data_IF_197546078932
#
_entry.id   IF_197546078932
#
_cell.length_a   1.000
_cell.length_b   1.000
_cell.length_c   1.000
_cell.angle_alpha   90.00
_cell.angle_beta   90.00
_cell.angle_gamma   90.00
#
_symmetry.space_group_name_H-M   'P 1'
#
loop_
_entity.id
_entity.type
_entity.pdbx_description
1 polymer ?
#
# COMPACT_ATOMS: atom_id res chain seq x y z
N UNK A 1 36.22 12.36 1.69
CA UNK A 1 36.79 12.23 2.91
C UNK A 1 35.30 11.84 4.05
N UNK A 2 34.92 10.99 4.32
CA UNK A 2 34.67 10.74 5.51
C UNK A 2 33.10 10.40 6.18
N UNK A 3 32.68 9.57 5.86
CA UNK A 3 31.03 9.82 6.35
C UNK A 3 31.09 8.72 7.18
N UNK A 4 31.05 10.00 8.87
CA UNK A 4 30.96 9.58 9.85
C UNK A 4 29.87 8.69 10.34
N UNK A 5 29.85 6.94 10.29
CA UNK A 5 28.54 6.52 10.92
C UNK A 5 27.65 7.10 11.76
N UNK A 6 26.64 8.31 11.22
CA UNK A 6 25.66 7.95 12.49
C UNK A 6 24.82 6.52 12.38
N UNK A 7 24.90 6.04 13.46
CA UNK A 7 24.08 4.46 13.32
C UNK A 7 23.06 5.14 13.02
N UNK A 8 21.85 4.47 11.55
CA UNK A 8 20.60 4.85 11.43
C UNK A 8 19.67 3.93 12.24
N UNK A 9 19.16 4.19 13.67
CA UNK A 9 18.60 3.05 13.93
C UNK A 9 17.75 2.83 13.04
N UNK A 10 17.24 1.45 13.30
CA UNK A 10 16.01 0.40 12.25
C UNK A 10 14.71 1.19 12.74
N UNK A 11 14.14 1.56 11.60
CA UNK A 11 12.53 1.94 11.85
C UNK A 11 11.73 1.18 12.66
N UNK A 12 11.63 2.04 13.95
CA UNK A 12 10.78 1.00 14.82
C UNK A 12 9.22 0.99 14.56
N UNK A 13 8.26 -0.79 14.92
CA UNK A 13 7.16 -0.64 14.47
C UNK A 13 6.21 -0.01 16.02
N UNK A 14 5.15 0.72 15.84
CA UNK A 14 4.54 0.87 16.55
C UNK A 14 2.99 0.65 16.34
N UNK A 15 2.30 0.14 17.70
CA UNK A 15 0.97 -0.42 17.67
C UNK A 15 0.06 0.62 17.90
N UNK A 16 -0.85 1.41 17.79
CA UNK A 16 -1.68 2.39 18.27
C UNK A 16 -2.84 1.56 18.97
N UNK A 17 -3.13 1.89 20.06
CA UNK A 17 -3.82 1.33 21.32
C UNK A 17 -5.05 2.14 21.61
N UNK A 18 -6.45 1.57 21.27
CA UNK A 18 -7.56 2.12 21.30
C UNK A 18 -8.91 1.83 22.23
N UNK A 19 -8.16 0.67 23.22
CA UNK A 19 -8.66 0.03 24.17
C UNK A 19 -10.01 1.31 25.28
N UNK A 20 -11.37 0.45 25.25
CA UNK A 20 -11.72 1.41 26.02
C UNK A 20 -11.47 1.44 27.76
N UNK A 21 -11.11 0.45 27.85
CA UNK A 21 -10.76 0.14 29.52
C UNK A 21 -9.22 0.12 29.46
N UNK A 22 -8.79 0.48 31.15
CA UNK A 22 -7.49 -0.13 31.27
C UNK A 22 -7.19 -1.77 31.35
N UNK A 23 -8.10 -2.76 31.36
CA UNK A 23 -7.69 -3.75 31.78
C UNK A 23 -7.81 -4.17 29.66
N UNK A 24 -8.63 -3.90 29.21
CA UNK A 24 -8.83 -3.81 27.52
C UNK A 24 -7.36 -3.50 27.10
N UNK A 25 -6.96 -2.44 27.50
CA UNK A 25 -5.36 -1.89 26.98
C UNK A 25 -4.43 -2.66 27.22
N UNK A 26 -4.06 -3.22 28.71
CA UNK A 26 -3.76 -4.34 28.80
C UNK A 26 -3.41 -5.30 28.17
N UNK A 27 -4.35 -5.97 27.85
CA UNK A 27 -5.05 -7.22 26.96
C UNK A 27 -3.93 -6.66 25.49
N UNK A 28 -4.37 -5.47 25.11
CA UNK A 28 -3.95 -4.71 23.48
C UNK A 28 -2.63 -4.98 23.65
N UNK A 29 -1.75 -4.27 24.78
CA UNK A 29 -0.52 -4.34 24.76
C UNK A 29 0.53 -5.68 24.83
N UNK A 30 -0.18 -6.45 25.38
CA UNK A 30 0.45 -8.01 25.19
C UNK A 30 0.18 -8.55 24.15
N UNK A 31 -1.13 -7.89 23.15
CA UNK A 31 -1.05 -9.16 22.35
C UNK A 31 -0.12 -8.19 21.12
N UNK A 32 -0.09 -6.68 21.35
CA UNK A 32 1.09 -6.29 19.82
C UNK A 32 2.15 -6.38 20.12
N UNK A 33 2.81 -6.80 21.15
CA UNK A 33 4.38 -7.25 21.77
C UNK A 33 4.52 -8.54 21.03
N UNK A 34 3.29 -9.71 20.96
CA UNK A 34 3.31 -10.96 20.58
C UNK A 34 3.02 -10.91 18.85
N UNK A 35 2.67 -9.92 18.39
CA UNK A 35 2.56 -9.68 17.04
C UNK A 35 3.69 -9.26 16.74
N UNK A 36 4.49 -8.59 17.24
CA UNK A 36 5.90 -8.19 16.89
C UNK A 36 6.05 -6.39 16.59
N UNK A 37 5.21 -6.02 17.53
CA UNK A 37 5.68 -4.50 17.63
C UNK A 37 6.55 -4.27 18.34
N UNK A 38 7.43 -3.12 18.56
CA UNK A 38 8.90 -2.43 19.08
C UNK A 38 8.21 -1.70 20.33
N UNK A 39 6.88 -1.14 19.86
CA UNK A 39 6.55 0.29 20.95
C UNK A 39 5.20 0.10 20.95
N UNK A 40 4.47 1.03 21.55
CA UNK A 40 3.03 1.20 21.99
C UNK A 40 2.52 2.35 22.13
N UNK A 41 1.73 2.74 21.42
CA UNK A 41 0.81 4.23 21.21
C UNK A 41 -0.31 3.68 21.88
N UNK A 42 -0.65 4.28 23.43
CA UNK A 42 -1.86 4.77 24.03
C UNK A 42 -2.66 5.98 23.83
N UNK A 43 -3.70 6.02 23.05
CA UNK A 43 -4.95 6.82 22.93
C UNK A 43 -5.80 6.70 24.66
N UNK A 44 -5.10 6.99 25.55
CA UNK A 44 -5.84 7.85 26.42
C UNK A 44 -7.34 8.77 26.19
N UNK A 45 -7.54 9.24 25.21
CA UNK A 45 -8.51 9.66 24.48
C UNK A 45 -10.00 9.03 24.91
N UNK A 46 -9.19 7.11 24.41
CA UNK A 46 -10.35 6.32 24.21
C UNK A 46 -10.66 5.28 25.03
N UNK A 47 -9.94 5.46 26.62
CA UNK A 47 -10.65 4.88 27.61
C UNK A 47 -11.49 5.68 28.29
N UNK A 48 -12.76 5.06 28.39
CA UNK A 48 -13.88 5.73 29.33
C UNK A 48 -13.89 5.85 30.75
N UNK A 49 -14.27 6.90 31.30
CA UNK A 49 -13.93 7.42 32.48
C UNK A 49 -12.59 7.52 33.39
N UNK A 50 -11.75 8.26 32.10
CA UNK A 50 -9.97 7.40 32.51
C UNK A 50 -10.15 8.54 33.42
N UNK A 51 -9.47 7.84 34.92
CA UNK A 51 -8.79 8.82 36.04
C UNK A 51 -7.43 8.98 36.31
N UNK A 52 -6.46 9.64 35.61
CA UNK A 52 -5.05 9.89 35.73
C UNK A 52 -4.20 9.55 36.81
N UNK A 53 -4.29 9.55 37.87
CA UNK A 53 -3.87 9.09 39.13
C UNK A 53 -3.64 7.41 38.88
N UNK A 54 -4.97 6.54 38.83
CA UNK A 54 -5.42 5.47 39.02
C UNK A 54 -4.87 5.00 37.89
N UNK A 55 -5.30 5.21 36.84
CA UNK A 55 -5.50 4.27 35.46
C UNK A 55 -3.87 4.72 35.09
N UNK A 56 -3.20 5.66 35.18
CA UNK A 56 -2.04 5.71 34.58
C UNK A 56 -0.92 4.92 35.33
N UNK A 57 -0.54 4.71 36.96
CA UNK A 57 0.02 3.86 37.35
C UNK A 57 -0.14 2.05 36.51
N UNK A 58 -1.30 1.95 36.63
CA UNK A 58 -1.59 0.60 36.39
C UNK A 58 -1.68 0.15 34.62
N UNK A 59 -1.52 0.91 33.82
CA UNK A 59 -1.03 1.03 32.33
C UNK A 59 0.24 0.97 32.16
N UNK A 60 1.30 1.78 32.52
CA UNK A 60 2.69 1.96 33.01
C UNK A 60 3.35 0.87 33.58
N UNK A 61 2.88 0.38 35.07
CA UNK A 61 3.18 -0.78 35.47
C UNK A 61 3.26 -2.03 34.91
N UNK A 62 2.22 -2.11 33.74
CA UNK A 62 1.86 -3.31 33.17
C UNK A 62 2.86 -3.21 31.81
N UNK A 63 3.52 -2.28 31.36
CA UNK A 63 3.80 -2.04 30.12
C UNK A 63 5.14 -2.98 29.65
N UNK A 64 4.48 -3.52 28.55
CA UNK A 64 5.80 -5.15 28.16
C UNK A 64 6.67 -4.35 27.24
N UNK A 65 6.59 -3.22 26.66
CA UNK A 65 7.28 -2.20 25.57
C UNK A 65 7.35 -1.20 25.91
N UNK A 66 7.69 -0.19 24.98
CA UNK A 66 8.15 1.22 25.48
C UNK A 66 6.28 2.00 25.08
N UNK A 67 6.24 2.88 25.83
CA UNK A 67 5.09 3.64 25.87
C UNK A 67 5.02 4.78 25.37
N UNK A 68 4.33 5.48 23.95
CA UNK A 68 3.93 6.53 23.57
C UNK A 68 2.65 6.93 24.16
N UNK A 69 2.28 7.81 25.13
CA UNK A 69 1.70 8.36 25.62
C UNK A 69 1.07 9.14 25.17
N UNK A 70 -0.12 9.51 24.59
CA UNK A 70 -1.22 10.69 24.66
C UNK A 70 -2.64 11.16 24.84
N UNK A 71 -3.26 12.14 24.53
CA UNK A 71 -4.49 12.04 24.81
C UNK A 71 -4.70 13.39 23.86
N UNK A 72 -5.42 12.61 23.15
CA UNK A 72 -5.83 13.84 21.75
C UNK A 72 -6.99 14.48 21.91
N UNK A 73 -7.07 15.77 22.08
CA UNK A 73 -8.54 16.59 22.10
C UNK A 73 -9.14 16.00 20.39
N UNK A 74 -10.65 16.56 20.62
CA UNK A 74 -11.44 16.70 18.86
C UNK A 74 -10.80 17.67 18.08
N UNK A 75 -10.34 18.72 18.96
CA UNK A 75 -9.98 19.64 17.93
C UNK A 75 -8.65 19.35 16.72
N UNK A 76 -8.02 18.22 17.53
CA UNK A 76 -6.81 17.60 16.50
C UNK A 76 -6.84 16.03 15.98
N UNK A 77 -8.59 16.21 16.26
CA UNK A 77 -8.94 14.70 15.76
C UNK A 77 -8.85 13.21 16.84
N UNK A 78 -8.82 13.96 17.88
CA UNK A 78 -9.55 12.90 19.38
C UNK A 78 -10.67 12.38 19.61
N UNK A 79 -10.78 11.84 20.75
CA UNK A 79 -12.07 11.93 21.66
C UNK A 79 -12.32 12.88 22.49
N UNK A 80 -10.65 13.45 23.33
CA UNK A 80 -10.85 14.10 24.73
C UNK A 80 -11.74 15.49 24.33
N UNK A 81 -13.10 15.83 25.28
CA UNK A 81 -13.79 17.10 25.17
C UNK A 81 -13.32 17.08 26.74
N UNK A 82 -13.04 17.71 27.22
CA UNK A 82 -12.69 18.18 28.86
C UNK A 82 -11.81 19.81 28.64
N UNK A 83 -11.35 20.00 29.99
CA UNK A 83 -10.67 21.25 30.65
C UNK A 83 -9.64 21.20 29.96
N UNK A 84 -8.50 21.96 29.23
CA UNK A 84 -7.48 21.65 28.30
C UNK A 84 -5.93 21.61 29.63
N UNK A 85 -6.37 22.75 30.48
CA UNK A 85 -5.30 22.27 31.40
C UNK A 85 -5.20 20.95 32.42
N UNK A 86 -6.36 20.40 32.32
CA UNK A 86 -6.45 19.02 33.03
C UNK A 86 -5.68 18.08 32.26
N UNK A 87 -5.94 18.01 30.96
CA UNK A 87 -5.53 17.38 29.95
C UNK A 87 -3.80 17.22 30.13
N UNK A 88 -3.70 18.76 30.12
CA UNK A 88 -2.21 18.80 30.00
C UNK A 88 -1.32 18.18 31.24
N UNK A 89 -2.02 18.28 32.47
CA UNK A 89 -1.72 18.18 33.67
C UNK A 89 -1.56 16.64 33.74
N UNK A 90 -2.44 15.75 32.99
CA UNK A 90 -2.29 14.21 33.02
C UNK A 90 -1.50 14.08 32.38
N UNK A 91 -0.92 14.50 30.92
CA UNK A 91 0.61 14.40 30.13
C UNK A 91 1.18 14.85 31.21
N UNK A 92 1.53 15.74 32.01
CA UNK A 92 2.65 15.91 32.52
C UNK A 92 2.63 14.57 33.83
N UNK A 93 1.63 14.32 34.52
CA UNK A 93 1.37 13.22 35.43
C UNK A 93 2.50 12.11 34.53
N UNK A 94 1.95 11.45 33.40
CA UNK A 94 2.80 10.44 32.63
C UNK A 94 4.10 10.71 32.49
N UNK A 95 4.65 11.38 32.83
CA UNK A 95 6.38 11.89 32.11
C UNK A 95 6.59 11.57 33.70
N UNK A 96 6.02 12.35 34.54
CA UNK A 96 6.74 12.04 35.93
C UNK A 96 6.84 10.33 36.83
N UNK A 97 5.72 10.08 36.01
CA UNK A 97 5.68 8.45 36.01
C UNK A 97 6.08 7.71 35.47
N UNK A 98 7.32 8.13 34.69
CA UNK A 98 8.15 7.55 33.69
C UNK A 98 7.79 6.78 31.98
N UNK A 99 6.83 7.25 31.78
CA UNK A 99 6.37 7.21 30.59
C UNK A 99 8.10 7.61 29.31
N UNK A 100 7.85 6.32 28.61
CA UNK A 100 9.03 6.37 27.36
C UNK A 100 9.04 7.92 26.41
N UNK A 101 8.02 7.87 26.22
CA UNK A 101 7.18 8.86 24.91
C UNK A 101 5.68 9.90 25.91
N UNK A 102 5.93 10.93 25.07
CA UNK A 102 4.72 11.79 25.52
C UNK A 102 4.89 12.30 24.12
N UNK A 103 3.37 12.30 23.59
CA UNK A 103 3.23 12.98 21.95
C UNK A 103 2.21 14.52 22.47
N UNK A 104 2.80 15.79 21.94
CA UNK A 104 2.05 16.99 22.55
C UNK A 104 1.66 17.48 21.21
N UNK A 105 0.23 18.15 20.89
CA UNK A 105 0.08 19.02 19.64
C UNK A 105 1.18 20.24 19.98
N UNK A 106 1.39 20.52 18.39
CA UNK A 106 2.08 21.88 18.51
C UNK A 106 1.56 22.72 18.54
N UNK A 107 0.13 22.64 18.79
CA UNK A 107 -0.38 24.34 19.04
C UNK A 107 -0.07 24.06 20.62
N UNK A 108 0.58 23.22 21.48
CA UNK A 108 0.56 23.96 23.32
C UNK A 108 2.00 23.31 23.16
N UNK A 109 2.88 22.73 22.66
CA UNK A 109 4.22 22.12 23.19
C UNK A 109 5.11 23.04 24.04
N UNK A 110 5.24 24.59 23.01
CA UNK A 110 6.30 25.17 23.32
C UNK A 110 6.52 25.39 24.98
N UNK A 111 5.41 25.74 25.71
CA UNK A 111 5.49 26.26 26.77
C UNK A 111 5.71 25.11 27.73
N UNK A 112 5.37 23.49 27.81
CA UNK A 112 5.11 22.88 28.34
C UNK A 112 6.26 21.86 28.52
N UNK A 113 6.93 21.89 26.92
CA UNK A 113 8.15 21.15 27.13
C UNK A 113 9.62 21.25 27.42
N UNK A 114 9.71 23.18 27.32
CA UNK A 114 10.82 23.76 28.19
C UNK A 114 10.73 23.84 29.54
N UNK A 115 8.80 23.39 29.97
CA UNK A 115 9.15 23.30 31.56
C UNK A 115 9.36 22.01 32.22
N UNK A 116 9.04 21.21 31.30
CA UNK A 116 9.12 19.40 31.92
C UNK A 116 10.67 19.14 31.63
N UNK A 117 11.13 19.75 31.15
CA UNK A 117 12.96 19.54 30.37
C UNK A 117 14.01 20.44 32.05
N UNK A 118 13.14 21.62 32.41
CA UNK A 118 13.49 22.29 33.60
C UNK A 118 13.30 21.53 34.86
N UNK A 119 12.08 21.29 35.30
CA UNK A 119 11.77 20.08 36.52
C UNK A 119 12.13 18.64 36.78
N UNK A 120 12.05 18.78 35.50
CA UNK A 120 12.32 16.68 35.39
C UNK A 120 13.32 16.83 34.71
N UNK A 121 14.90 15.72 35.31
CA UNK A 121 15.57 15.21 34.77
C UNK A 121 15.13 13.49 34.30
N UNK A 122 14.10 13.41 33.55
CA UNK A 122 13.21 12.36 33.10
C UNK A 122 14.07 11.94 31.93
N UNK A 123 14.41 10.86 31.74
CA UNK A 123 14.17 10.04 30.41
C UNK A 123 13.28 10.25 29.21
N UNK A 124 12.37 10.71 29.44
CA UNK A 124 10.69 10.37 29.01
C UNK A 124 11.32 11.41 27.44
N UNK A 125 11.11 11.32 26.50
CA UNK A 125 11.36 12.00 25.12
C UNK A 125 10.10 12.59 24.77
N UNK A 126 10.36 14.08 23.95
CA UNK A 126 8.96 14.96 23.77
C UNK A 126 8.85 14.70 22.45
N UNK A 127 7.66 14.07 21.85
CA UNK A 127 7.41 14.02 20.25
C UNK A 127 5.89 15.07 20.09
N UNK A 128 6.49 16.22 19.18
CA UNK A 128 5.57 16.85 18.89
C UNK A 128 4.77 16.53 17.17
N UNK A 129 3.19 16.85 17.81
CA UNK A 129 2.76 16.42 16.65
C UNK A 129 2.12 17.21 15.77
N UNK A 130 1.72 16.98 14.48
CA UNK A 130 1.05 18.01 14.02
C UNK A 130 0.78 17.37 12.88
N UNK A 131 -0.92 17.70 12.47
CA UNK A 131 -2.16 17.19 11.70
C UNK A 131 -2.06 18.64 10.39
N UNK A 132 -1.33 18.22 9.47
CA UNK A 132 -1.46 19.23 8.48
C UNK A 132 -2.99 18.48 7.44
N UNK A 133 -3.45 20.10 7.63
CA UNK A 133 -5.20 20.77 7.17
C UNK A 133 -5.27 21.33 5.96
N UNK A 134 -3.56 21.48 5.56
CA UNK A 134 -4.19 22.01 4.12
C UNK A 134 -3.81 21.40 3.02
N UNK A 135 -4.48 21.59 2.04
CA UNK A 135 -4.94 20.54 0.88
C UNK A 135 -3.45 20.77 -0.03
N UNK A 136 -2.39 21.50 0.13
CA UNK A 136 -0.72 20.51 -0.04
C UNK A 136 0.04 21.66 0.78
N UNK A 137 0.77 21.38 1.33
CA UNK A 137 1.52 22.70 2.18
C UNK A 137 2.99 22.71 1.12
N UNK A 138 3.45 23.94 0.52
CA UNK A 138 4.91 23.74 -0.16
C UNK A 138 5.93 23.40 0.16
N UNK A 139 7.08 22.71 0.31
CA UNK A 139 8.32 23.04 0.51
C UNK A 139 9.20 23.55 1.28
N UNK A 140 8.62 24.97 1.28
CA UNK A 140 8.78 26.18 2.09
C UNK A 140 7.79 25.73 3.50
N UNK A 141 6.83 25.94 3.21
CA UNK A 141 6.08 25.83 4.84
C UNK A 141 6.13 24.39 5.61
N UNK A 142 6.66 23.28 4.35
CA UNK A 142 7.01 22.27 5.30
C UNK A 142 8.28 22.44 5.96
N UNK A 143 9.55 23.10 5.72
CA UNK A 143 10.53 23.35 6.21
C UNK A 143 10.10 24.44 7.52
N UNK A 144 9.13 25.15 6.85
CA UNK A 144 8.64 26.26 8.31
C UNK A 144 8.25 25.66 9.76
N UNK A 145 7.33 24.29 9.03
CA UNK A 145 6.42 23.67 10.32
C UNK A 145 7.70 23.08 10.65
N UNK A 146 8.69 22.25 10.10
CA UNK A 146 9.59 21.76 10.99
C UNK A 146 10.57 22.60 11.93
N UNK A 147 10.93 24.05 11.27
CA UNK A 147 11.40 24.71 12.07
C UNK A 147 10.78 25.22 13.19
N UNK A 148 9.54 25.72 13.52
CA UNK A 148 8.67 25.65 14.41
C UNK A 148 8.63 24.54 15.25
N UNK A 149 8.38 23.25 14.98
CA UNK A 149 8.19 21.97 15.78
C UNK A 149 9.42 21.87 16.76
N UNK A 150 11.03 22.08 16.22
CA UNK A 150 11.74 22.14 16.51
C UNK A 150 12.19 23.17 17.50
N UNK A 151 11.81 24.39 17.39
CA UNK A 151 12.21 25.34 18.09
C UNK A 151 11.11 25.22 19.78
N UNK A 152 9.80 24.20 19.78
CA UNK A 152 9.58 23.75 21.15
C UNK A 152 10.35 23.01 21.90
N UNK A 153 11.59 22.43 21.51
CA UNK A 153 12.50 21.69 21.78
C UNK A 153 12.31 20.39 21.82
N UNK A 154 11.29 19.64 20.95
CA UNK A 154 10.98 18.21 20.64
C UNK A 154 12.45 17.36 20.56
N UNK A 155 12.09 16.43 20.75
CA UNK A 155 13.07 15.48 20.32
C UNK A 155 12.60 14.35 19.49
N UNK A 156 11.48 14.66 18.72
CA UNK A 156 11.11 13.59 17.93
C UNK A 156 10.02 14.12 17.43
N UNK A 157 9.78 14.90 15.55
CA UNK A 157 9.01 15.58 15.09
C UNK A 157 8.10 14.37 14.77
N UNK A 158 6.75 14.28 14.55
CA UNK A 158 5.59 13.77 13.79
C UNK A 158 4.17 14.67 13.04
N UNK A 159 4.88 14.11 11.77
CA UNK A 159 3.87 15.00 10.72
C UNK A 159 2.49 13.86 10.64
N UNK A 160 1.37 14.10 10.62
CA UNK A 160 0.55 13.13 10.09
C UNK A 160 -0.24 14.25 8.66
N UNK A 161 -0.77 13.58 7.71
CA UNK A 161 -1.62 14.72 6.82
C UNK A 161 -2.60 13.70 6.13
N UNK A 162 -3.65 13.72 5.76
CA UNK A 162 -4.76 12.99 5.09
C UNK A 162 -4.54 13.55 3.61
N UNK A 163 -4.41 12.39 2.74
CA UNK A 163 -3.93 12.30 1.80
C UNK A 163 -5.47 12.12 0.43
N UNK A 164 -5.28 12.40 -0.58
CA UNK A 164 -6.82 12.70 -1.74
C UNK A 164 -5.72 11.87 -2.87
N UNK A 165 -4.97 12.20 -3.29
CA UNK A 165 -4.07 11.68 -4.05
C UNK A 165 -2.83 10.56 -3.69
N UNK A 166 -2.30 9.79 -4.11
CA UNK A 166 -1.19 8.84 -4.01
C UNK A 166 0.29 9.85 -3.84
N UNK A 167 0.17 10.55 -5.07
CA UNK A 167 1.20 11.58 -5.67
C UNK A 167 2.10 12.40 -4.16
N UNK A 168 1.02 12.91 -3.45
CA UNK A 168 1.23 13.87 -2.47
C UNK A 168 2.11 12.89 -1.54
N UNK A 169 2.00 12.11 -1.05
CA UNK A 169 3.64 10.89 -0.27
C UNK A 169 4.21 11.33 -0.78
N UNK A 170 4.95 11.65 -1.69
CA UNK A 170 6.51 12.22 -1.75
C UNK A 170 7.27 13.33 -0.85
N UNK A 171 6.07 13.93 0.07
CA UNK A 171 6.26 15.19 0.62
C UNK A 171 6.48 14.32 1.94
N UNK A 172 5.89 13.52 2.38
CA UNK A 172 6.09 12.95 3.41
C UNK A 172 7.99 11.95 3.05
N UNK A 173 7.72 11.39 2.15
CA UNK A 173 9.13 10.71 1.40
C UNK A 173 10.51 11.44 1.91
N UNK A 174 10.15 12.88 1.33
CA UNK A 174 11.09 14.31 1.49
C UNK A 174 11.29 14.75 3.06
N UNK A 175 10.09 14.19 3.97
CA UNK A 175 10.29 14.49 5.18
C UNK A 175 10.99 13.99 6.25
N UNK A 176 10.83 12.19 6.00
CA UNK A 176 11.77 11.50 6.12
C UNK A 176 12.86 11.45 6.06
N UNK A 177 13.47 11.71 4.81
CA UNK A 177 14.95 11.47 4.14
C UNK A 177 16.12 12.94 4.96
N UNK A 178 15.21 13.72 4.63
CA UNK A 178 16.04 15.02 4.80
C UNK A 178 16.37 16.04 5.90
N UNK A 179 15.90 15.64 7.07
CA UNK A 179 16.02 15.72 8.42
C UNK A 179 17.01 15.61 9.02
N UNK A 180 17.85 15.69 9.90
CA UNK A 180 18.70 14.93 10.68
C UNK A 180 18.33 14.55 12.38
N UNK A 181 17.30 14.61 12.36
CA UNK A 181 16.51 14.34 13.51
C UNK A 181 15.62 13.00 13.37
N UNK A 182 15.39 12.65 14.53
CA UNK A 182 13.87 11.61 14.27
C UNK A 182 12.61 12.15 14.09
N UNK A 183 12.29 11.86 12.79
CA UNK A 183 10.89 12.33 12.20
C UNK A 183 9.87 10.90 11.79
N UNK A 184 9.05 10.83 12.45
CA UNK A 184 7.46 10.27 12.14
C UNK A 184 6.85 11.13 11.05
N UNK A 185 6.61 10.41 9.80
CA UNK A 185 5.67 11.19 8.93
C UNK A 185 5.40 9.91 8.26
N UNK A 186 4.03 10.23 8.02
CA UNK A 186 2.70 8.94 7.57
C UNK A 186 1.21 9.99 7.06
N UNK A 187 0.79 9.39 6.24
CA UNK A 187 -0.80 9.96 5.65
C UNK A 187 -1.71 9.33 5.89
N UNK A 188 -2.97 9.25 6.29
CA UNK A 188 -3.92 8.54 6.77
C UNK A 188 -4.61 8.18 5.62
N UNK A 189 -5.30 7.18 5.52
CA UNK A 189 -6.06 6.71 4.38
C UNK A 189 -6.04 5.77 3.85
N UNK A 190 -6.76 5.15 3.01
CA UNK A 190 -6.19 4.09 1.71
C UNK A 190 -5.31 4.59 1.08
N UNK A 191 -5.05 5.61 0.53
CA UNK A 191 -4.07 6.04 -0.25
C UNK A 191 -2.34 5.98 -0.17
N UNK A 192 -2.65 6.66 1.44
CA UNK A 192 -1.38 6.83 2.35
C UNK A 192 -1.18 5.48 3.21
N UNK A 193 -0.95 4.50 2.30
CA UNK A 193 -0.66 3.40 2.78
C UNK A 193 0.60 3.26 2.87
N UNK A 194 1.18 3.61 1.76
CA UNK A 194 2.66 3.40 1.03
C UNK A 194 3.90 4.00 2.12
N UNK A 195 3.05 5.47 2.96
CA UNK A 195 3.66 6.03 3.59
C UNK A 195 4.33 5.61 4.69
N UNK A 196 3.40 4.37 5.18
CA UNK A 196 3.76 3.36 6.11
C UNK A 196 4.69 2.60 6.16
N UNK A 197 4.21 1.85 4.72
CA UNK A 197 5.05 0.39 4.10
C UNK A 197 6.62 1.31 3.85
N UNK A 198 6.67 2.30 3.39
CA UNK A 198 8.09 2.39 2.56
C UNK A 198 8.67 3.40 3.71
N UNK A 199 8.54 3.36 5.06
CA UNK A 199 8.97 4.33 6.11
C UNK A 199 10.46 3.74 6.22
N UNK A 200 11.12 2.64 6.55
CA UNK A 200 12.21 2.23 6.50
C UNK A 200 12.96 2.77 5.27
N UNK A 201 12.52 2.92 4.40
CA UNK A 201 13.83 3.18 3.04
C UNK A 201 14.01 4.66 3.21
N UNK A 202 12.93 5.22 3.45
CA UNK A 202 13.17 7.19 3.73
C UNK A 202 13.30 7.82 4.90
N UNK A 203 13.87 6.55 5.67
CA UNK A 203 14.78 6.71 7.30
C UNK A 203 13.82 7.04 8.11
N UNK A 204 12.58 6.95 8.46
CA UNK A 204 11.53 7.61 9.59
C UNK A 204 11.76 6.59 10.49
N UNK A 205 11.68 7.36 11.69
CA UNK A 205 11.93 7.12 13.09
C UNK A 205 10.62 5.53 13.20
N UNK A 206 9.50 5.86 13.18
CA UNK A 206 8.59 4.84 13.47
C UNK A 206 7.66 4.60 12.05
N UNK A 207 7.21 2.98 12.06
CA UNK A 207 6.50 2.93 11.21
C UNK A 207 4.80 2.07 12.26
N UNK A 208 3.92 2.56 11.74
CA UNK A 208 2.57 2.11 12.85
C UNK A 208 1.80 1.01 11.69
N UNK A 209 1.47 -0.57 12.73
CA UNK A 209 0.85 -1.06 12.44
C UNK A 209 -0.47 -1.49 13.35
N UNK A 210 -1.56 -1.88 13.04
CA UNK A 210 -2.51 -2.35 13.35
C UNK A 210 -2.31 -4.09 13.95
N UNK A 211 -2.96 -4.15 15.28
CA UNK A 211 -3.10 -5.57 15.47
C UNK A 211 -4.50 -6.08 15.12
N UNK A 212 -4.39 -7.72 15.49
CA UNK A 212 -5.22 -8.21 15.21
C UNK A 212 -6.35 -8.30 15.24
N UNK A 213 -7.86 -7.97 14.66
CA UNK A 213 -9.20 -7.86 15.33
C UNK A 213 -9.63 -6.06 14.85
N UNK A 214 -8.30 -5.53 15.13
CA UNK A 214 -8.43 -3.77 14.31
C UNK A 214 -8.30 -3.16 13.49
N UNK A 215 -8.84 -2.82 12.45
CA UNK A 215 -8.43 -2.43 11.29
C UNK A 215 -8.90 -0.71 11.14
N UNK A 216 -7.27 -0.04 10.77
CA UNK A 216 -7.36 1.58 10.88
C UNK A 216 -7.13 1.52 9.42
N UNK A 217 -8.06 2.52 8.68
CA UNK A 217 -7.93 2.64 7.10
C UNK A 217 -6.53 3.29 6.91
N UNK A 218 -5.98 2.91 5.94
CA UNK A 218 -4.61 3.39 5.17
C UNK A 218 -3.80 2.75 6.55
N UNK A 219 -3.53 1.83 7.49
CA UNK A 219 -2.69 1.06 8.21
C UNK A 219 -2.45 -0.20 7.93
N UNK A 220 -0.98 -0.64 7.45
CA UNK A 220 -1.08 -2.29 7.88
C UNK A 220 -1.38 -2.64 8.65
N UNK A 221 -1.45 -4.19 8.87
CA UNK A 221 -1.64 -4.61 9.98
C UNK A 221 0.19 -5.16 10.39
N UNK A 222 0.28 -5.53 11.47
CA UNK A 222 1.59 -5.59 12.38
C UNK A 222 2.27 -7.12 11.61
N UNK A 223 0.99 -7.92 11.07
CA UNK A 223 1.16 -9.34 10.56
C UNK A 223 2.07 -9.14 9.22
N UNK A 224 1.06 -7.64 8.45
CA UNK A 224 1.50 -7.91 6.68
C UNK A 224 3.07 -6.83 7.46
N UNK A 225 3.36 -6.18 8.47
CA UNK A 225 4.33 -5.01 8.21
C UNK A 225 5.97 -6.48 8.25
N UNK A 226 5.86 -7.61 9.34
CA UNK A 226 6.99 -8.71 9.83
C UNK A 226 6.41 -9.60 8.53
N UNK A 227 5.80 -9.59 7.98
CA UNK A 227 6.01 -11.01 7.30
C UNK A 227 5.62 -10.74 6.03
N UNK A 228 4.60 -10.15 5.18
CA UNK A 228 4.80 -9.97 3.81
C UNK A 228 6.08 -8.80 3.45
N UNK A 229 5.97 -7.40 3.93
CA UNK A 229 7.06 -6.36 3.74
C UNK A 229 8.36 -6.48 4.07
N UNK A 230 8.76 -7.40 5.25
CA UNK A 230 9.87 -7.51 6.14
C UNK A 230 10.43 -6.38 6.45
N UNK A 231 9.87 -4.90 7.11
CA UNK A 231 10.43 -3.81 7.13
C UNK A 231 12.16 -3.82 7.62
N UNK A 232 12.21 -5.29 8.57
CA UNK A 232 13.60 -5.49 9.24
C UNK A 232 14.54 -5.68 7.86
N UNK A 233 14.32 -5.44 6.63
CA UNK A 233 15.22 -5.79 5.52
C UNK A 233 15.15 -4.98 4.37
N UNK A 234 14.47 -3.67 4.60
CA UNK A 234 14.27 -2.89 4.03
C UNK A 234 15.63 -1.74 4.42
N UNK A 235 16.04 -0.84 3.66
CA UNK A 235 17.17 -0.02 3.70
C UNK A 235 16.96 1.59 2.69
N UNK A 236 17.78 2.31 2.65
CA UNK A 236 17.89 3.18 1.75
C UNK A 236 17.73 3.00 0.09
N UNK A 237 18.68 2.30 -0.26
CA UNK A 237 19.05 1.45 -1.24
C UNK A 237 17.59 0.41 -1.56
N UNK A 238 17.11 -0.52 -0.89
CA UNK A 238 15.91 -1.10 -1.84
C UNK A 238 14.98 -0.69 -2.80
N UNK A 239 14.97 -1.10 -3.93
CA UNK A 239 13.95 -0.61 -4.64
C UNK A 239 12.41 -1.17 -4.58
N UNK A 240 11.87 -0.03 -4.95
CA UNK A 240 10.04 0.22 -4.61
C UNK A 240 9.79 -0.24 -6.27
N UNK A 241 8.77 -1.90 -6.32
CA UNK A 241 7.96 -2.12 -7.34
C UNK A 241 6.46 -2.23 -6.66
N UNK A 242 5.44 -2.20 -7.59
CA UNK A 242 4.23 -2.32 -7.44
C UNK A 242 3.35 -2.18 -8.19
N UNK A 243 1.58 -2.69 -7.73
CA UNK A 243 0.83 -2.68 -8.40
C UNK A 243 0.37 -1.03 -8.14
N UNK A 244 0.10 -0.42 -9.61
CA UNK A 244 -0.75 0.77 -9.93
C UNK A 244 -2.39 0.28 -10.09
N UNK A 245 -3.50 0.68 -9.31
CA UNK A 245 -4.45 -0.02 -10.07
C UNK A 245 -5.18 0.57 -9.04
N UNK A 246 -7.18 1.23 -9.21
CA UNK A 246 -7.92 1.92 -8.62
C UNK A 246 -9.40 0.30 -8.88
N UNK A 247 -10.02 0.09 -7.64
CA UNK A 247 -8.98 0.17 -6.10
C UNK A 247 -7.92 -1.16 -6.20
N UNK A 248 -6.67 -0.87 -5.15
CA UNK A 248 -5.69 -1.90 -5.20
C UNK A 248 -5.85 -2.92 -4.00
N UNK A 249 -6.64 -2.45 -2.92
CA UNK A 249 -6.69 -2.97 -1.76
C UNK A 249 -6.74 -4.90 -1.88
N UNK A 250 -7.36 -5.48 -3.02
CA UNK A 250 -7.18 -6.67 -2.77
C UNK A 250 -6.33 -7.63 -3.67
N UNK A 251 -5.06 -6.86 -3.93
CA UNK A 251 -3.80 -6.87 -4.44
C UNK A 251 -3.08 -8.56 -3.88
N UNK A 252 -2.67 -9.50 -4.48
CA UNK A 252 -2.24 -10.71 -3.59
C UNK A 252 -0.43 -10.43 -4.16
N UNK A 253 0.04 -9.22 -5.20
CA UNK A 253 1.17 -9.06 -5.67
C UNK A 253 1.80 -9.21 -4.66
N UNK A 254 2.26 -8.26 -3.13
CA UNK A 254 3.04 -8.25 -2.34
C UNK A 254 3.18 -9.66 -2.09
N UNK A 255 1.88 -10.46 -1.81
CA UNK A 255 2.31 -11.64 -0.97
C UNK A 255 2.63 -12.74 -1.91
N UNK A 256 2.88 -12.62 -2.88
CA UNK A 256 3.53 -13.37 -4.21
C UNK A 256 5.35 -12.87 -4.50
N UNK A 257 5.33 -11.58 -5.03
CA UNK A 257 6.45 -10.65 -5.12
C UNK A 257 7.68 -10.62 -3.89
N UNK A 258 7.06 -9.85 -2.86
CA UNK A 258 8.09 -9.54 -1.76
C UNK A 258 9.02 -10.91 -1.58
N UNK A 259 8.22 -12.53 -1.30
CA UNK A 259 8.94 -13.73 -1.24
C UNK A 259 9.81 -13.85 -2.07
N UNK A 260 9.38 -14.20 -3.52
CA UNK A 260 10.27 -14.25 -4.10
C UNK A 260 11.32 -13.30 -4.61
N UNK A 261 11.45 -11.65 -4.68
CA UNK A 261 12.18 -10.78 -4.32
C UNK A 261 13.81 -11.20 -3.52
N UNK A 262 13.23 -11.67 -2.01
CA UNK A 262 13.94 -12.34 -1.21
C UNK A 262 14.64 -13.82 -1.29
N UNK A 263 13.93 -14.66 -1.90
CA UNK A 263 14.60 -15.58 -2.21
C UNK A 263 15.69 -15.97 -3.07
N UNK A 264 15.35 -14.26 -4.58
CA UNK A 264 16.31 -13.93 -5.27
C UNK A 264 17.72 -13.18 -4.87
N UNK A 265 17.21 -13.13 -3.24
CA UNK A 265 18.52 -11.94 -2.74
C UNK A 265 18.29 -10.31 -3.30
N UNK A 266 17.72 -10.15 -3.99
CA UNK A 266 17.28 -8.95 -4.41
C UNK A 266 16.66 -7.58 -3.51
N UNK A 267 17.32 -6.83 -2.87
CA UNK A 267 16.79 -5.74 -2.33
C UNK A 267 15.86 -4.77 -3.12
N UNK A 268 14.68 -5.19 -2.99
CA UNK A 268 13.58 -4.93 -3.89
C UNK A 268 12.12 -4.93 -3.11
N UNK A 269 11.27 -4.63 -2.64
CA UNK A 269 9.93 -4.53 -1.75
C UNK A 269 8.70 -4.07 -3.30
N UNK A 270 7.71 -4.78 -3.07
CA UNK A 270 6.58 -4.55 -3.86
C UNK A 270 5.46 -4.22 -3.05
N UNK A 271 4.93 -3.09 -3.27
CA UNK A 271 3.66 -2.23 -2.32
C UNK A 271 2.19 -1.91 -3.49
N UNK A 272 1.37 -1.75 -2.78
CA UNK A 272 0.20 -1.43 -3.27
C UNK A 272 -0.07 -0.09 -3.82
N UNK A 273 0.47 0.46 -5.39
CA UNK A 273 -0.49 1.79 -5.06
C UNK A 273 -1.61 1.92 -5.83
N UNK A 274 -2.12 2.75 -4.74
CA UNK A 274 -3.53 3.56 -5.53
C UNK A 274 -3.40 4.72 -5.99
N UNK A 275 -3.69 4.47 -6.87
CA UNK A 275 -3.22 5.85 -8.37
C UNK A 275 -4.44 6.13 -8.51
N UNK A 276 -5.08 7.44 -8.63
CA UNK A 276 -6.02 8.00 -9.11
C UNK A 276 -5.83 8.61 -10.61
N UNK A 277 -4.25 9.28 -10.57
CA UNK A 277 -4.18 10.00 -11.99
C UNK A 277 -2.61 9.31 -12.40
N UNK A 278 -2.25 8.83 -13.96
CA UNK A 278 -1.30 8.19 -13.99
C UNK A 278 -0.27 8.85 -14.79
N UNK A 279 -0.75 10.25 -15.31
CA UNK A 279 0.38 11.34 -15.63
C UNK A 279 1.14 11.80 -14.33
N UNK A 280 -0.04 12.40 -12.99
CA UNK A 280 0.95 13.00 -12.16
C UNK A 280 1.24 11.72 -11.32
N UNK A 281 1.12 10.50 -11.43
CA UNK A 281 1.74 9.34 -10.65
C UNK A 281 2.95 9.11 -11.09
N UNK A 282 3.09 8.78 -12.85
CA UNK A 282 4.92 8.63 -13.65
C UNK A 282 5.85 9.72 -13.08
N UNK A 283 5.18 11.16 -13.02
CA UNK A 283 5.89 12.25 -12.78
C UNK A 283 6.50 12.38 -11.16
N UNK A 284 5.58 11.78 -10.40
CA UNK A 284 5.86 11.67 -8.99
C UNK A 284 6.67 10.35 -8.60
N UNK A 285 6.27 9.30 -9.78
CA UNK A 285 7.09 8.33 -9.00
C UNK A 285 8.69 8.15 -10.43
N UNK A 286 9.38 9.58 -11.12
CA UNK A 286 10.11 9.11 -11.69
C UNK A 286 11.13 8.87 -11.46
N UNK A 287 11.99 8.28 -10.25
CA UNK A 287 13.12 8.05 -9.81
C UNK A 287 13.49 6.48 -10.45
N UNK A 288 15.18 6.68 -10.26
CA UNK A 288 15.63 5.42 -10.41
C UNK A 288 15.15 4.69 -9.21
N UNK A 289 14.34 4.87 -7.76
CA UNK A 289 13.88 4.09 -6.56
C UNK A 289 12.56 3.14 -7.32
N UNK A 290 12.14 3.37 -8.28
CA UNK A 290 10.81 3.15 -8.76
C UNK A 290 10.86 2.08 -10.13
N UNK A 291 11.93 1.10 -10.15
CA UNK A 291 12.41 0.21 -11.19
C UNK A 291 11.03 -0.23 -12.57
N UNK A 292 9.77 -0.61 -11.92
CA UNK A 292 9.22 -0.97 -12.17
C UNK A 292 7.77 -1.18 -11.56
N UNK A 293 6.84 -1.09 -12.42
CA UNK A 293 5.31 -1.58 -12.46
C UNK A 293 3.88 -2.84 -12.47
N UNK A 294 3.90 -3.11 -11.83
CA UNK A 294 2.52 -3.74 -12.22
C UNK A 294 1.74 -2.79 -12.98
N UNK A 295 0.25 -3.16 -13.48
CA UNK A 295 -0.82 -2.50 -14.31
C UNK A 295 -2.09 -3.21 -13.71
N UNK A 296 -2.57 -2.66 -13.16
CA UNK A 296 -3.66 -3.50 -12.87
C UNK A 296 -5.25 -2.78 -13.57
N UNK A 297 -6.42 -3.32 -13.22
CA UNK A 297 -7.64 -2.69 -13.67
C UNK A 297 -7.45 -1.45 -12.47
N UNK A 298 -8.31 0.19 -13.64
CA UNK A 298 -8.63 0.08 -15.22
C UNK A 298 -7.32 0.15 -15.86
N UNK A 299 -6.64 0.67 -15.62
CA UNK A 299 -5.39 1.08 -16.24
C UNK A 299 -4.77 0.39 -17.51
N UNK A 300 -4.70 -0.82 -17.43
CA UNK A 300 -3.97 -1.36 -18.63
C UNK A 300 -3.88 -1.10 -20.13
N UNK A 301 -4.82 -0.37 -20.35
CA UNK A 301 -4.99 -0.08 -21.46
C UNK A 301 -4.44 1.56 -21.72
N UNK A 302 -4.99 2.74 -20.89
CA UNK A 302 -4.43 4.47 -20.43
C UNK A 302 -2.98 3.89 -20.46
N UNK A 303 -2.24 2.96 -20.30
CA UNK A 303 -1.05 3.11 -19.25
C UNK A 303 -0.27 3.29 -20.92
N UNK A 304 -0.64 2.61 -21.91
CA UNK A 304 0.03 2.58 -23.12
C UNK A 304 0.58 3.72 -23.65
N UNK A 305 -0.12 4.86 -23.28
CA UNK A 305 0.51 6.42 -23.50
C UNK A 305 1.73 7.04 -22.80
N UNK A 306 1.69 6.29 -21.43
CA UNK A 306 2.98 6.84 -20.79
C UNK A 306 4.10 5.86 -20.84
N UNK A 307 4.21 4.91 -21.82
CA UNK A 307 5.39 4.28 -22.14
C UNK A 307 5.81 4.86 -23.65
N UNK A 308 7.15 4.83 -22.91
CA UNK A 308 8.19 5.58 -24.28
C UNK A 308 8.28 4.87 -25.31
N UNK A 309 8.56 3.19 -25.04
CA UNK A 309 8.22 2.50 -25.93
C UNK A 309 7.61 1.40 -25.44
N UNK A 310 6.76 0.36 -26.24
CA UNK A 310 5.95 -0.77 -26.22
C UNK A 310 6.24 -2.19 -26.78
N UNK A 311 6.56 -2.79 -26.25
CA UNK A 311 6.51 -4.44 -26.70
C UNK A 311 5.41 -4.76 -27.93
N UNK A 312 6.13 -5.24 -28.71
CA UNK A 312 5.44 -5.74 -29.95
C UNK A 312 4.16 -6.52 -29.93
N UNK A 313 4.05 -7.53 -28.97
CA UNK A 313 3.33 -8.06 -28.51
C UNK A 313 2.48 -7.11 -27.87
N UNK A 314 2.70 -6.50 -27.15
CA UNK A 314 2.08 -5.39 -25.77
C UNK A 314 0.92 -4.24 -26.54
N UNK A 315 1.60 -3.92 -28.08
CA UNK A 315 1.43 -2.88 -28.79
C UNK A 315 0.64 -3.72 -29.34
N UNK A 316 0.32 -4.69 -29.85
CA UNK A 316 -0.54 -5.27 -31.02
C UNK A 316 -1.92 -6.04 -30.03
N UNK A 317 -1.71 -5.74 -28.83
CA UNK A 317 -2.62 -6.70 -27.75
C UNK A 317 -3.27 -5.01 -27.80
N UNK A 318 -2.94 -3.76 -27.77
CA UNK A 318 -2.98 -2.59 -26.94
C UNK A 318 -3.25 -2.45 -25.64
N UNK A 319 -2.80 -2.83 -24.83
CA UNK A 319 -2.60 -3.55 -23.18
C UNK A 319 -1.18 -3.89 -22.32
N UNK A 320 -0.71 -3.02 -21.77
CA UNK A 320 0.63 -3.21 -20.78
C UNK A 320 -0.38 -3.83 -19.78
N UNK A 321 0.58 -4.41 -19.02
CA UNK A 321 0.29 -4.97 -17.39
C UNK A 321 1.72 -4.61 -16.64
N UNK A 322 2.41 -4.71 -17.64
CA UNK A 322 4.03 -4.45 -16.59
C UNK A 322 5.24 -3.97 -17.15
N UNK A 323 5.45 -2.49 -16.66
CA UNK A 323 6.25 -1.78 -16.92
C UNK A 323 7.63 -1.74 -16.09
N UNK A 324 8.79 -1.47 -17.29
CA UNK A 324 10.08 -1.50 -16.43
C UNK A 324 10.70 -0.49 -17.20
N UNK A 325 11.24 0.27 -15.91
CA UNK A 325 11.98 1.90 -16.00
C UNK A 325 13.20 1.08 -16.56
N UNK A 326 13.80 1.31 -18.02
CA UNK A 326 15.31 1.15 -17.94
C UNK A 326 16.27 1.98 -17.70
N UNK A 327 17.27 0.91 -16.88
CA UNK A 327 18.32 1.46 -15.75
C UNK A 327 18.81 2.84 -17.02
N UNK A 328 19.27 2.74 -17.95
CA UNK A 328 20.43 3.18 -18.90
C UNK A 328 19.94 4.70 -18.73
N UNK A 329 18.67 5.19 -19.43
CA UNK A 329 18.29 6.09 -19.84
C UNK A 329 16.42 6.82 -18.90
N UNK A 330 16.30 5.66 -18.61
CA UNK A 330 14.95 6.00 -17.76
C UNK A 330 13.91 6.12 -17.94
N UNK A 331 13.47 5.49 -20.07
CA UNK A 331 12.44 5.08 -20.39
C UNK A 331 11.87 4.37 -19.53
N UNK A 332 9.92 4.38 -19.46
CA UNK A 332 9.21 3.13 -19.37
C UNK A 332 9.24 2.61 -20.33
N UNK A 333 8.95 1.32 -20.71
CA UNK A 333 8.92 0.10 -21.23
C UNK A 333 8.00 -0.80 -21.24
N UNK A 334 6.79 -0.58 -21.79
CA UNK A 334 5.40 -1.22 -21.73
C UNK A 334 5.31 -3.07 -22.20
N UNK A 335 5.05 -4.13 -21.60
CA UNK A 335 5.10 -5.18 -21.92
C UNK A 335 3.69 -5.96 -21.26
N UNK A 336 3.29 -7.09 -21.51
CA UNK A 336 1.92 -8.37 -21.55
C UNK A 336 2.56 -9.22 -21.22
N UNK A 337 2.07 -9.49 -20.12
CA UNK A 337 2.74 -10.81 -19.56
C UNK A 337 1.46 -11.62 -19.03
N UNK A 338 0.50 -10.83 -19.30
CA UNK A 338 -1.20 -11.76 -18.65
C UNK A 338 -1.56 -12.80 -20.21
N UNK A 339 -1.08 -12.20 -21.66
CA UNK A 339 -1.20 -12.78 -22.87
C UNK A 339 -1.13 -14.56 -22.65
N UNK A 340 0.32 -14.35 -22.35
CA UNK A 340 0.91 -15.80 -22.52
C UNK A 340 0.53 -16.57 -21.33
N UNK A 341 0.42 -15.96 -19.96
CA UNK A 341 0.48 -16.75 -18.50
C UNK A 341 -1.22 -17.31 -18.13
N UNK A 342 -1.84 -16.22 -19.12
CA UNK A 342 -3.39 -17.07 -18.93
C UNK A 342 -3.83 -18.42 -19.98
N UNK A 343 -2.79 -18.20 -20.78
CA UNK A 343 -3.44 -19.48 -21.89
C UNK A 343 -2.19 -20.45 -22.05
N UNK A 344 -1.28 -20.25 -21.15
CA UNK A 344 -0.25 -21.73 -20.74
C UNK A 344 -1.57 -21.82 -19.51
N UNK A 345 -1.90 -21.31 -18.69
CA UNK A 345 -2.17 -21.87 -17.54
C UNK A 345 -3.72 -22.59 -17.65
N UNK A 346 -4.60 -22.07 -19.14
CA UNK A 346 -5.72 -22.71 -19.65
C UNK A 346 -5.02 -24.22 -20.18
N UNK A 347 -4.25 -24.36 -21.02
CA UNK A 347 -3.82 -25.32 -21.43
C UNK A 347 -3.16 -26.38 -19.86
N UNK A 348 -2.49 -25.83 -19.26
CA UNK A 348 -2.40 -26.54 -18.02
C UNK A 348 -3.83 -27.67 -17.24
N UNK A 349 -4.13 -26.36 -17.57
CA UNK A 349 -6.38 -27.14 -16.50
C UNK A 349 -6.33 -28.03 -17.63
N UNK A 350 -5.98 -28.45 -18.51
CA UNK A 350 -6.45 -29.01 -20.14
C UNK A 350 -5.38 -30.09 -20.00
N UNK A 351 -4.83 -30.48 -19.19
CA UNK A 351 -3.83 -31.84 -19.08
C UNK A 351 -2.92 -31.41 -19.95
N UNK A 352 -2.69 -30.19 -20.50
CA UNK A 352 -1.37 -30.03 -21.90
C UNK A 352 -2.23 -30.04 -23.56
N UNK A 353 -3.80 -30.27 -23.24
CA UNK A 353 -4.58 -30.32 -24.32
C UNK A 353 -4.52 -28.66 -25.32
N UNK A 354 -4.09 -28.63 -25.94
CA UNK A 354 -4.04 -27.65 -26.93
C UNK A 354 -4.85 -26.81 -27.21
N UNK A 355 -5.78 -25.48 -27.17
CA UNK A 355 -6.73 -25.18 -27.35
C UNK A 355 -6.77 -24.77 -29.24
N UNK A 356 -6.26 -25.07 -30.11
CA UNK A 356 -6.21 -24.60 -31.28
C UNK A 356 -7.88 -25.18 -32.08
N UNK A 357 -8.52 -25.02 -32.54
CA UNK A 357 -9.27 -25.23 -33.09
C UNK A 357 -10.93 -24.77 -32.57
N UNK A 358 -10.69 -24.86 -30.95
CA UNK A 358 -12.01 -24.67 -29.98
C UNK A 358 -12.42 -23.57 -30.00
N UNK A 359 -13.42 -23.01 -30.04
CA UNK A 359 -14.25 -22.02 -29.65
C UNK A 359 -13.83 -21.40 -28.39
N UNK A 360 -13.27 -20.87 -28.26
CA UNK A 360 -12.82 -19.83 -27.28
C UNK A 360 -13.71 -18.60 -26.89
N UNK A 361 -14.87 -18.70 -25.42
CA UNK A 361 -15.29 -17.94 -25.60
C UNK A 361 -15.01 -16.55 -24.84
N UNK A 362 -15.08 -15.45 -24.91
CA UNK A 362 -14.40 -14.41 -23.87
C UNK A 362 -15.88 -13.49 -23.67
N UNK A 363 -15.87 -13.31 -22.36
CA UNK A 363 -16.59 -12.28 -21.67
C UNK A 363 -15.84 -10.75 -21.16
N UNK A 364 -15.88 -9.89 -21.68
CA UNK A 364 -15.20 -8.97 -21.64
C UNK A 364 -13.98 -8.44 -22.39
N UNK A 365 -14.16 -7.00 -22.73
CA UNK A 365 -13.07 -6.88 -24.20
C UNK A 365 -12.15 -5.50 -23.42
N UNK A 366 -12.08 -5.69 -21.78
CA UNK A 366 -11.00 -4.78 -21.10
C UNK A 366 -9.50 -4.93 -21.68
N UNK A 367 -9.13 -4.82 -20.98
CA UNK A 367 -7.37 -5.09 -21.51
C UNK A 367 -6.50 -6.59 -20.88
N UNK A 368 -7.24 -7.30 -19.75
CA UNK A 368 -7.31 -8.54 -19.35
C UNK A 368 -7.99 -9.27 -20.24
N UNK A 369 -9.22 -8.86 -21.21
CA UNK A 369 -9.82 -9.56 -22.32
C UNK A 369 -9.30 -9.55 -23.48
N UNK A 370 -7.96 -8.25 -23.73
CA UNK A 370 -7.76 -8.32 -24.95
C UNK A 370 -6.32 -9.21 -24.93
N UNK A 371 -5.90 -9.36 -23.81
CA UNK A 371 -5.07 -10.43 -23.50
C UNK A 371 -5.06 -11.91 -23.59
N UNK A 372 -6.02 -12.41 -23.01
CA UNK A 372 -6.56 -13.48 -23.33
C UNK A 372 -7.22 -13.65 -24.87
N UNK A 373 -7.74 -13.23 -25.68
CA UNK A 373 -8.38 -12.56 -26.83
C UNK A 373 -7.21 -13.63 -27.90
N UNK A 374 -6.28 -12.34 -28.17
CA UNK A 374 -5.11 -12.17 -28.37
C UNK A 374 -3.92 -13.98 -28.46
N UNK A 375 -3.94 -13.54 -27.18
CA UNK A 375 -3.34 -14.92 -26.73
C UNK A 375 -3.97 -16.42 -26.95
N UNK A 376 -5.08 -16.29 -26.97
CA UNK A 376 -5.86 -17.54 -27.81
C UNK A 376 -5.88 -17.35 -29.27
N UNK A 377 -6.23 -16.40 -30.02
CA UNK A 377 -5.77 -16.45 -31.06
C UNK A 377 -4.73 -17.23 -31.72
N UNK A 378 -3.35 -16.07 -31.08
CA UNK A 378 -2.01 -16.52 -31.24
C UNK A 378 -1.84 -18.42 -31.33
N UNK A 379 -2.69 -18.87 -30.62
CA UNK A 379 -2.87 -20.73 -30.56
C UNK A 379 -3.78 -21.40 -31.52
N UNK A 380 -4.59 -20.46 -32.19
CA UNK A 380 -5.57 -21.00 -33.45
C UNK A 380 -7.17 -21.15 -32.69
N UNK A 381 -6.89 -20.85 -31.54
CA UNK A 381 -8.93 -21.07 -31.15
C UNK A 381 -9.29 -19.81 -32.25
N UNK A 382 -10.48 -20.38 -32.02
CA UNK A 382 -11.73 -19.40 -33.02
C UNK A 382 -12.46 -18.53 -31.57
N UNK A 383 -12.08 -17.64 -31.77
CA UNK A 383 -12.62 -16.23 -31.15
C UNK A 383 -13.94 -16.14 -30.81
N UNK A 384 -14.80 -16.22 -29.74
CA UNK A 384 -16.56 -14.91 -29.44
C UNK A 384 -15.99 -14.29 -28.46
N UNK A 385 -16.79 -13.30 -28.80
CA UNK A 385 -16.57 -12.01 -27.48
C UNK A 385 -17.85 -11.33 -27.34
N UNK A 386 -18.10 -11.30 -26.13
CA UNK A 386 -19.21 -10.80 -25.62
C UNK A 386 -18.87 -9.63 -24.70
N UNK A 387 -19.11 -8.25 -24.93
CA UNK A 387 -18.94 -7.15 -23.78
C UNK A 387 -20.52 -6.21 -23.40
N UNK A 388 -20.71 -6.03 -22.51
CA UNK A 388 -21.84 -4.92 -22.16
C UNK A 388 -21.89 -3.70 -23.13
N UNK A 389 -20.28 -3.21 -23.43
CA UNK A 389 -19.71 -2.33 -24.66
C UNK A 389 -19.75 -3.01 -26.09
N UNK A 390 -20.88 -3.02 -26.58
CA UNK A 390 -20.84 -3.76 -27.58
C UNK A 390 -19.66 -3.18 -29.09
N UNK A 391 -19.56 -1.83 -29.09
CA UNK A 391 -18.24 -1.14 -29.79
C UNK A 391 -16.81 -2.21 -29.24
N UNK A 392 -16.92 -1.94 -28.07
CA UNK A 392 -15.46 -2.66 -27.65
C UNK A 392 -15.47 -4.17 -28.17
N UNK A 393 -16.15 -4.96 -27.91
CA UNK A 393 -16.81 -6.48 -28.52
C UNK A 393 -16.21 -6.61 -29.78
N UNK A 394 -16.97 -5.60 -30.45
CA UNK A 394 -16.57 -5.66 -32.46
C UNK A 394 -15.05 -5.38 -32.53
N UNK A 395 -14.74 -4.39 -31.82
CA UNK A 395 -13.37 -3.89 -32.53
C UNK A 395 -12.49 -4.66 -31.57
N UNK A 396 -12.13 -5.76 -30.34
CA UNK A 396 -11.31 -6.72 -30.48
C UNK A 396 -11.21 -7.40 -30.98
N UNK A 397 -12.81 -8.05 -31.80
CA UNK A 397 -13.06 -9.53 -32.12
C UNK A 397 -12.85 -9.38 -33.73
N UNK A 398 -12.85 -7.93 -34.27
CA UNK A 398 -12.39 -7.24 -35.42
C UNK A 398 -10.49 -7.82 -35.43
N UNK A 399 -9.79 -7.08 -34.37
CA UNK A 399 -8.48 -7.31 -33.80
C UNK A 399 -7.52 -8.65 -34.13
N UNK A 400 -8.81 -9.41 -33.92
CA UNK A 400 -8.19 -11.12 -33.57
C UNK A 400 -8.64 -11.98 -34.11
N UNK A 401 -9.76 -11.44 -35.67
CA UNK A 401 -10.39 -12.30 -36.40
C UNK A 401 -11.47 -13.35 -36.17
N UNK A 402 -11.85 -12.71 -35.03
CA UNK A 402 -12.86 -13.20 -34.41
C UNK A 402 -14.71 -12.52 -34.54
N UNK A 403 -15.83 -13.09 -33.33
CA UNK A 403 -16.93 -12.58 -33.91
C UNK A 403 -17.36 -12.08 -32.41
N UNK A 404 -18.05 -11.07 -32.79
CA UNK A 404 -18.76 -10.02 -31.75
C UNK A 404 -20.51 -10.49 -31.37
N UNK A 405 -20.61 -10.63 -29.89
CA UNK A 405 -21.81 -10.74 -30.28
C UNK A 405 -22.32 -9.66 -28.80
N UNK A 406 -23.62 -9.16 -28.68
CA UNK A 406 -24.28 -8.26 -27.54
C UNK A 406 -24.43 -9.25 -26.53
N UNK A 407 -24.48 -8.87 -25.38
CA UNK A 407 -24.18 -9.42 -23.82
C UNK A 407 -25.06 -9.81 -23.62
N UNK A 408 -26.68 -9.29 -23.83
CA UNK A 408 -27.86 -10.21 -23.65
C UNK A 408 -28.37 -11.74 -24.19
N UNK A 409 -27.20 -11.63 -25.16
CA UNK A 409 -26.85 -12.59 -25.88
C UNK A 409 -26.37 -14.38 -25.28
N UNK A 410 -25.44 -13.53 -24.29
CA UNK A 410 -24.99 -14.64 -23.15
C UNK A 410 -25.87 -15.60 -22.52
N UNK A 411 -26.96 -15.28 -22.15
CA UNK A 411 -27.92 -15.83 -21.28
C UNK A 411 -28.35 -17.06 -22.01
N UNK A 412 -28.65 -16.76 -23.34
CA UNK A 412 -28.64 -17.66 -24.44
C UNK A 412 -28.17 -18.48 -25.35
N UNK A 413 -26.80 -18.17 -24.82
CA UNK A 413 -25.63 -19.04 -25.67
C UNK A 413 -25.76 -20.45 -25.25
N UNK A 414 -25.16 -21.31 -26.22
CA UNK A 414 -25.41 -22.79 -25.92
C UNK A 414 -23.91 -23.04 -27.11
N UNK A 415 -22.85 -23.12 -26.52
CA UNK A 415 -21.56 -23.33 -26.58
C UNK A 415 -21.46 -24.91 -26.99
N UNK A 416 -20.81 -25.15 -28.17
CA UNK A 416 -20.44 -26.37 -28.65
C UNK A 416 -19.92 -27.39 -27.39
N UNK A 417 -19.56 -28.81 -27.67
CA UNK A 417 -18.68 -29.59 -26.74
C UNK A 417 -17.01 -29.13 -26.48
N UNK A 418 -16.52 -28.82 -25.45
CA UNK A 418 -15.24 -28.55 -25.48
C UNK A 418 -15.06 -27.05 -25.86
N UNK A 419 -16.08 -26.20 -26.09
CA UNK A 419 -15.54 -24.82 -26.09
C UNK A 419 -15.11 -24.35 -24.74
N UNK A 420 -14.33 -23.07 -24.81
CA UNK A 420 -13.44 -22.64 -23.28
C UNK A 420 -14.15 -21.29 -23.14
N UNK A 421 -14.09 -21.20 -21.71
CA UNK A 421 -15.31 -19.71 -21.77
C UNK A 421 -14.10 -19.11 -20.78
N UNK A 422 -13.75 -18.25 -20.70
CA UNK A 422 -13.33 -16.89 -19.92
C UNK A 422 -13.73 -16.05 -19.76
N UNK A 423 -13.75 -15.15 -18.47
CA UNK A 423 -13.93 -14.42 -18.14
C UNK A 423 -12.65 -13.09 -18.19
N UNK A 424 -12.85 -11.97 -18.49
CA UNK A 424 -11.99 -11.00 -18.28
C UNK A 424 -12.84 -9.78 -17.76
N UNK A 425 -14.20 -9.80 -17.40
CA UNK A 425 -15.03 -8.52 -16.27
C UNK A 425 -14.74 -8.60 -14.82
N UNK A 426 -14.86 -7.84 -14.35
CA UNK A 426 -14.88 -8.06 -12.76
C UNK A 426 -15.82 -8.82 -12.38
N UNK A 427 -15.48 -9.52 -11.27
CA UNK A 427 -16.18 -11.21 -10.42
C UNK A 427 -17.48 -10.51 -10.37
N UNK A 428 -18.05 -9.40 -9.97
CA UNK A 428 -19.64 -9.01 -10.19
C UNK A 428 -20.15 -9.50 -11.06
N UNK A 429 -19.80 -9.68 -12.34
CA UNK A 429 -20.40 -10.03 -13.42
C UNK A 429 -20.61 -11.89 -13.25
N UNK A 430 -20.12 -12.41 -12.80
CA UNK A 430 -19.61 -14.07 -12.56
C UNK A 430 -20.81 -14.55 -11.95
N UNK A 431 -21.87 -14.24 -11.48
CA UNK A 431 -22.84 -15.11 -11.15
C UNK A 431 -24.25 -15.03 -12.12
N UNK A 432 -23.95 -14.03 -14.00
CA UNK A 432 -24.79 -14.26 -14.74
C UNK A 432 -24.42 -15.16 -15.82
N UNK A 433 -23.08 -15.61 -14.97
CA UNK A 433 -22.09 -16.34 -16.02
C UNK A 433 -22.00 -17.98 -15.85
N UNK A 434 -22.52 -17.94 -14.73
CA UNK A 434 -22.63 -19.37 -14.15
C UNK A 434 -24.17 -19.43 -14.41
N UNK A 435 -25.05 -19.03 -14.59
CA UNK A 435 -26.39 -19.47 -14.49
C UNK A 435 -26.86 -19.08 -15.99
N UNK A 436 -26.16 -18.62 -17.02
CA UNK A 436 -26.04 -18.80 -18.81
C UNK A 436 -25.48 -20.16 -18.95
N UNK A 437 -24.08 -20.33 -18.37
CA UNK A 437 -23.54 -21.70 -18.83
C UNK A 437 -23.83 -23.09 -18.11
N UNK A 438 -24.56 -22.95 -16.89
CA UNK A 438 -24.73 -24.13 -16.33
C UNK A 438 -23.28 -24.76 -15.69
N UNK A 439 -22.43 -23.86 -15.29
CA UNK A 439 -21.09 -24.17 -14.92
C UNK A 439 -21.40 -24.70 -13.45
N UNK A 440 -20.70 -26.31 -13.23
CA UNK A 440 -20.69 -26.40 -11.64
C UNK A 440 -19.25 -25.96 -10.80
N UNK A 441 -19.20 -25.17 -10.06
CA UNK A 441 -18.40 -24.30 -8.93
C UNK A 441 -16.78 -24.68 -9.73
N UNK A 442 -16.37 -25.84 -9.74
CA UNK A 442 -15.21 -26.36 -9.97
C UNK A 442 -13.77 -25.80 -10.17
N UNK A 443 -13.59 -24.73 -11.00
CA UNK A 443 -12.48 -23.92 -11.56
C UNK A 443 -12.50 -22.32 -11.72
N UNK A 444 -12.63 -21.75 -10.24
CA UNK A 444 -12.08 -20.37 -10.65
C UNK A 444 -10.90 -19.92 -9.65
N UNK A 445 -10.04 -19.43 -9.67
CA UNK A 445 -8.92 -19.12 -9.20
C UNK A 445 -7.64 -18.74 -9.94
N UNK A 446 -7.27 -18.73 -10.91
CA UNK A 446 -6.44 -18.85 -12.36
C UNK A 446 -5.55 -17.61 -12.71
N UNK A 447 -7.04 -16.34 -12.35
CA UNK A 447 -6.39 -15.14 -12.89
C UNK A 447 -5.24 -14.59 -12.18
N UNK A 448 -4.37 -14.84 -11.05
CA UNK A 448 -4.00 -13.88 -9.88
C UNK A 448 -2.54 -14.64 -10.04
N UNK A 449 -2.29 -15.69 -10.70
CA UNK A 449 -0.96 -16.60 -11.70
C UNK A 449 0.07 -16.26 -12.53
N UNK A 450 0.32 -14.54 -12.58
CA UNK A 450 0.69 -14.19 -13.76
C UNK A 450 2.21 -13.14 -13.30
N UNK A 451 2.78 -13.65 -12.28
CA UNK A 451 4.09 -12.74 -12.32
C UNK A 451 5.40 -13.80 -11.69
N UNK A 452 6.19 -13.89 -12.83
CA UNK A 452 7.94 -14.69 -12.41
C UNK A 452 8.39 -13.82 -13.50
N UNK A 453 8.39 -12.67 -13.85
CA UNK A 453 9.28 -12.05 -15.05
C UNK A 453 10.05 -10.76 -14.75
N UNK A 454 10.06 -10.56 -13.41
CA UNK A 454 11.07 -9.51 -12.86
C UNK A 454 12.58 -9.78 -12.88
N UNK A 455 12.87 -10.55 -12.69
CA UNK A 455 14.12 -11.11 -12.21
C UNK A 455 14.84 -11.49 -13.26
N UNK A 456 14.82 -12.49 -13.98
CA UNK A 456 15.47 -12.83 -15.26
C UNK A 456 15.67 -11.66 -16.52
N UNK A 457 14.98 -10.34 -16.32
CA UNK A 457 15.45 -9.08 -17.49
C UNK A 457 16.43 -8.52 -16.53
N UNK A 458 16.52 -8.27 -15.45
CA UNK A 458 17.79 -7.43 -15.25
C UNK A 458 19.02 -8.13 -15.04
N UNK A 459 19.16 -9.38 -15.08
CA UNK A 459 20.81 -9.91 -15.34
C UNK A 459 21.10 -10.43 -16.35
N UNK A 460 20.18 -9.87 -17.83
CA UNK A 460 20.46 -10.04 -19.08
C UNK A 460 21.02 -8.74 -19.44
N UNK A 461 20.86 -7.59 -19.30
CA UNK A 461 21.13 -6.25 -19.76
C UNK A 461 22.21 -5.66 -18.50
N UNK A 462 22.97 -6.19 -17.86
CA UNK A 462 24.21 -5.54 -17.31
C UNK A 462 25.52 -6.55 -17.58
#
# INVERSE_FOLDING_TARGET
MGSTGILKNSTMICAPLMGETVEQMVKEMKQAKAEGSHLLEIRLDHITNFHPHHHLPAILDNKPLPLIILYRPKWDGGLYEGDEHSRLQTLRLAAELGADYIDFELKVASHLIRELKINYQSATKFIVSCHITVTTPSDEELANLAATMRATGADILKVVENVTDITEIARIFHLLSHYQMPVIAYSVGERGLISQLLCPKFGGFLAYGSIKGYSIPGMPSLYSVKHTYKHDLMNSETKVFGLVSKPVSHSKGPILHNPTLRHENFNGVYVPFFVDNLKEFFSTYSGSDFPGFSVGIPYKEAVVEFCDEVHPLAESIGAVNTIIRRPCDGKLIGYNTDCEAAITSIEDALEGTLISGKLFVLVGAGGAGRALAFGAKSRGARILIFDIDFERAKSLASAVLGEARTFEQVINFRPEKGAILANGTRSECIHILISAFQLTRKLWGIMSWCLMLFIHLEKQVC
#
